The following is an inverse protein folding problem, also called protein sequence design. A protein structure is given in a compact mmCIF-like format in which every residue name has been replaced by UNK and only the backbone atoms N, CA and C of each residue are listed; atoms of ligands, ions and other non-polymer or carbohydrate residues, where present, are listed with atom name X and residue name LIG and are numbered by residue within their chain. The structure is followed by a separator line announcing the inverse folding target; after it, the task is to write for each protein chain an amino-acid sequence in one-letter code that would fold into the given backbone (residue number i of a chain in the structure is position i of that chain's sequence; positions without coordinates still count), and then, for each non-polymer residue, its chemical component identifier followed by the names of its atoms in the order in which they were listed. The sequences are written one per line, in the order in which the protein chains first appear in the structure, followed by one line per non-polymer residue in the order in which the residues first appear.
data_IF_266308892579
#
_entry.id   IF_266308892579
#
_cell.length_a   1.000
_cell.length_b   1.000
_cell.length_c   1.000
_cell.angle_alpha   90.00
_cell.angle_beta   90.00
_cell.angle_gamma   90.00
#
_symmetry.space_group_name_H-M   'P 1'
#
loop_
_entity.id
_entity.type
_entity.pdbx_description
1 polymer ?
#
# COMPACT_ATOMS: atom_id res chain seq x y z
N UNK A 1 -12.60 -16.46 29.46
CA UNK A 1 -13.56 -17.13 28.62
C UNK A 1 -14.53 -16.15 27.86
N UNK A 2 -15.04 -14.69 28.42
CA UNK A 2 -15.69 -14.39 27.03
C UNK A 2 -15.01 -13.66 26.24
N UNK A 3 -13.41 -13.48 26.57
CA UNK A 3 -12.35 -13.16 25.58
C UNK A 3 -12.76 -14.20 24.13
N UNK A 4 -12.22 -15.45 24.49
CA UNK A 4 -12.33 -16.80 23.61
C UNK A 4 -13.80 -16.63 23.06
N UNK A 5 -14.54 -16.27 23.67
CA UNK A 5 -16.27 -17.00 22.95
C UNK A 5 -16.07 -16.14 21.63
N UNK A 6 -15.95 -14.50 21.90
CA UNK A 6 -15.57 -13.17 21.48
C UNK A 6 -14.70 -13.40 19.96
N UNK A 7 -13.77 -14.21 20.46
CA UNK A 7 -12.44 -14.46 19.56
C UNK A 7 -12.65 -15.88 18.59
N UNK A 8 -13.64 -16.53 19.12
CA UNK A 8 -14.46 -18.15 18.45
C UNK A 8 -15.41 -17.61 17.35
N UNK A 9 -16.26 -16.55 17.81
CA UNK A 9 -17.21 -16.04 17.22
C UNK A 9 -16.86 -15.19 15.98
N UNK A 10 -15.57 -14.54 16.14
CA UNK A 10 -14.79 -13.76 14.97
C UNK A 10 -14.80 -14.51 13.84
N UNK A 11 -14.00 -15.91 14.66
CA UNK A 11 -12.84 -16.44 13.63
C UNK A 11 -14.20 -17.10 12.97
N UNK A 12 -15.50 -17.59 13.46
CA UNK A 12 -16.67 -18.54 12.14
C UNK A 12 -16.98 -17.53 11.43
N UNK A 13 -17.01 -16.53 11.20
CA UNK A 13 -17.90 -15.21 10.35
C UNK A 13 -19.31 -15.82 10.41
N UNK A 14 -20.10 -14.26 9.54
CA UNK A 14 -21.32 -15.02 9.46
C UNK A 14 -22.25 -14.12 10.17
N UNK A 15 -23.36 -14.26 10.33
CA UNK A 15 -24.76 -14.04 11.41
C UNK A 15 -24.71 -14.15 12.50
N UNK A 16 -24.54 -15.77 13.01
CA UNK A 16 -24.44 -16.32 14.06
C UNK A 16 -23.34 -15.92 14.99
N UNK A 17 -21.91 -15.60 14.19
CA UNK A 17 -20.61 -15.35 14.54
C UNK A 17 -20.96 -13.84 15.17
N UNK A 18 -21.42 -12.94 14.78
CA UNK A 18 -21.79 -11.51 14.84
C UNK A 18 -22.66 -11.39 16.03
N UNK A 19 -24.20 -12.13 16.61
CA UNK A 19 -24.86 -12.68 17.43
C UNK A 19 -24.08 -13.06 18.55
N UNK A 20 -23.22 -13.76 18.72
CA UNK A 20 -22.31 -14.38 19.86
C UNK A 20 -21.44 -13.63 20.44
N UNK A 21 -20.66 -12.65 19.27
CA UNK A 21 -20.01 -11.73 19.79
C UNK A 21 -20.32 -10.45 20.45
N UNK A 22 -21.40 -9.63 19.82
CA UNK A 22 -22.60 -8.60 20.51
C UNK A 22 -22.89 -9.42 21.89
N UNK A 23 -23.55 -10.39 22.00
CA UNK A 23 -24.18 -11.01 23.09
C UNK A 23 -22.73 -10.89 24.26
N UNK A 24 -21.46 -11.77 23.84
CA UNK A 24 -20.27 -11.98 24.34
C UNK A 24 -20.12 -10.33 25.20
N UNK A 25 -20.04 -9.45 24.33
CA UNK A 25 -19.73 -8.17 24.95
C UNK A 25 -20.73 -7.33 25.62
N UNK A 26 -21.52 -7.42 25.09
CA UNK A 26 -23.02 -7.08 25.92
C UNK A 26 -22.58 -7.70 27.87
N UNK A 27 -22.27 -9.06 27.38
CA UNK A 27 -22.44 -10.32 28.75
C UNK A 27 -20.65 -9.14 29.83
N UNK A 28 -19.96 -9.09 28.92
CA UNK A 28 -18.37 -8.35 29.44
C UNK A 28 -19.12 -6.77 30.13
N UNK A 29 -20.09 -6.44 29.32
CA UNK A 29 -19.95 -4.71 29.65
C UNK A 29 -20.93 -4.73 31.32
N UNK A 30 -21.87 -5.77 31.34
CA UNK A 30 -22.78 -6.33 32.27
C UNK A 30 -21.82 -6.47 33.65
N UNK A 31 -20.80 -6.56 33.36
CA UNK A 31 -19.32 -7.49 34.12
C UNK A 31 -18.43 -6.38 34.68
N UNK A 32 -18.57 -4.89 34.43
CA UNK A 32 -18.10 -3.79 34.62
C UNK A 32 -16.29 -4.04 34.44
N UNK A 33 -16.41 -3.53 32.91
CA UNK A 33 -15.20 -3.65 31.97
C UNK A 33 -14.25 -3.27 32.88
N UNK A 34 -14.17 -2.19 34.17
CA UNK A 34 -12.82 -1.72 34.25
C UNK A 34 -12.17 -2.64 35.68
N UNK A 35 -12.89 -4.03 35.57
CA UNK A 35 -12.08 -4.85 35.73
C UNK A 35 -10.89 -5.96 34.43
N UNK A 36 -11.15 -5.74 33.55
CA UNK A 36 -10.60 -6.51 32.29
C UNK A 36 -9.11 -5.97 32.44
N UNK A 37 -8.03 -6.59 32.53
CA UNK A 37 -6.73 -6.17 32.14
C UNK A 37 -6.98 -5.52 30.09
N UNK A 38 -5.96 -4.43 30.19
CA UNK A 38 -5.64 -4.46 28.78
C UNK A 38 -5.92 -4.86 27.58
N UNK A 39 -5.06 -5.75 27.42
CA UNK A 39 -4.80 -7.38 27.03
C UNK A 39 -6.42 -7.77 26.73
N UNK A 40 -7.67 -7.91 27.55
CA UNK A 40 -8.48 -8.55 27.21
C UNK A 40 -9.90 -7.80 26.54
N UNK A 41 -9.51 -6.65 26.94
CA UNK A 41 -10.02 -5.42 26.17
C UNK A 41 -9.73 -5.45 24.68
N UNK A 42 -8.43 -5.30 24.69
CA UNK A 42 -8.14 -5.07 23.49
C UNK A 42 -8.33 -6.29 21.97
N UNK A 43 -8.58 -7.75 22.91
CA UNK A 43 -8.96 -8.96 22.02
C UNK A 43 -10.58 -8.74 21.74
N UNK A 44 -11.39 -7.92 22.87
CA UNK A 44 -12.92 -7.76 22.36
C UNK A 44 -12.83 -6.41 21.57
N UNK A 45 -11.97 -5.75 21.47
CA UNK A 45 -12.11 -5.01 20.25
C UNK A 45 -12.12 -5.24 18.36
N UNK A 46 -10.57 -6.45 18.92
CA UNK A 46 -10.56 -7.21 17.80
C UNK A 46 -11.55 -8.29 17.33
N UNK A 47 -12.20 -8.35 18.24
CA UNK A 47 -13.47 -9.79 17.86
C UNK A 47 -14.49 -8.67 17.18
N UNK A 48 -15.03 -7.30 17.85
CA UNK A 48 -15.79 -6.62 17.21
C UNK A 48 -15.49 -5.89 16.21
N UNK A 49 -14.54 -5.58 15.69
CA UNK A 49 -13.80 -5.23 14.48
C UNK A 49 -13.82 -6.12 13.31
N UNK A 50 -13.60 -7.32 13.41
CA UNK A 50 -13.45 -8.75 12.21
C UNK A 50 -14.89 -8.99 12.40
N UNK A 51 -16.13 -8.40 13.55
CA UNK A 51 -17.44 -9.20 13.00
C UNK A 51 -18.14 -7.35 12.21
N UNK A 52 -17.40 -6.37 12.38
CA UNK A 52 -18.22 -4.57 12.04
C UNK A 52 -19.05 -4.73 12.97
N UNK A 53 -18.62 -4.73 14.45
CA UNK A 53 -20.19 -4.20 15.17
C UNK A 53 -19.62 -3.32 16.08
N UNK A 54 -20.72 -2.17 16.23
CA UNK A 54 -19.95 -1.16 17.14
C UNK A 54 -20.48 -1.30 18.76
N UNK A 55 -19.86 -0.80 19.39
CA UNK A 55 -19.63 -1.12 21.09
C UNK A 55 -19.91 0.00 22.00
N UNK A 56 -20.54 0.74 22.07
CA UNK A 56 -20.29 2.14 22.79
C UNK A 56 -19.74 1.58 24.00
N UNK A 57 -20.06 1.03 25.36
CA UNK A 57 -19.86 0.37 25.92
C UNK A 57 -18.29 0.11 26.07
N UNK A 58 -17.94 -0.39 25.11
CA UNK A 58 -15.99 -0.95 24.87
C UNK A 58 -15.48 0.43 24.78
N UNK A 59 -15.99 1.43 24.37
CA UNK A 59 -15.42 2.37 24.26
C UNK A 59 -15.30 3.42 25.71
N UNK A 60 -16.03 3.37 26.44
CA UNK A 60 -15.93 4.42 27.55
C UNK A 60 -14.57 3.31 28.43
N UNK A 61 -14.71 1.84 28.16
CA UNK A 61 -14.15 1.10 28.83
C UNK A 61 -12.43 1.02 28.57
N UNK A 62 -12.35 1.16 27.71
CA UNK A 62 -11.22 1.63 26.66
C UNK A 62 -10.49 3.29 26.84
N UNK A 63 -11.59 4.25 27.16
CA UNK A 63 -11.11 5.66 27.54
C UNK A 63 -10.38 5.77 29.09
N UNK A 64 -10.98 4.39 30.17
CA UNK A 64 -10.90 4.43 31.47
C UNK A 64 -9.75 3.45 31.62
N UNK A 65 -9.21 2.86 31.21
CA UNK A 65 -8.14 1.50 30.83
C UNK A 65 -6.85 2.62 31.11
N UNK A 66 -6.56 2.86 32.61
CA UNK A 66 -5.13 2.60 32.19
C UNK A 66 -4.14 1.51 32.10
N UNK A 67 -2.46 2.09 32.29
CA UNK A 67 -1.96 0.95 31.73
C UNK A 67 -1.72 0.36 30.34
N UNK A 68 -2.36 0.84 29.07
CA UNK A 68 -2.12 -0.29 27.84
C UNK A 68 -0.72 -0.19 27.63
N UNK A 69 0.31 -0.97 26.96
CA UNK A 69 1.44 -0.87 26.34
C UNK A 69 1.10 -0.79 24.92
N UNK A 70 2.20 -0.61 24.07
CA UNK A 70 2.05 -0.12 22.66
C UNK A 70 1.38 -1.61 21.86
N UNK A 71 1.42 -2.73 22.42
CA UNK A 71 1.09 -3.90 21.73
C UNK A 71 -0.60 -3.51 21.65
N UNK A 72 -1.15 -3.47 22.80
CA UNK A 72 -2.70 -3.42 23.40
C UNK A 72 -2.89 -2.11 22.88
N UNK A 73 -2.00 -0.75 22.49
CA UNK A 73 -2.66 0.61 21.87
C UNK A 73 -2.99 0.31 20.75
N UNK A 74 -1.83 -0.27 20.10
CA UNK A 74 -2.28 -0.45 18.44
C UNK A 74 -2.83 -1.38 18.10
N UNK A 75 -3.50 -2.52 18.50
CA UNK A 75 -4.63 -3.58 18.44
C UNK A 75 -6.07 -2.69 18.70
N UNK A 76 -6.07 -1.68 19.32
CA UNK A 76 -7.41 -1.08 19.80
C UNK A 76 -7.49 0.06 18.53
N UNK A 77 -6.43 0.46 18.25
CA UNK A 77 -6.08 1.49 17.32
C UNK A 77 -6.92 1.24 16.19
N UNK A 78 -5.83 0.04 15.45
CA UNK A 78 -6.23 -0.66 14.37
C UNK A 78 -7.92 -1.46 13.89
N UNK A 79 -8.82 -1.33 15.27
CA UNK A 79 -10.22 -2.40 15.09
C UNK A 79 -11.03 -1.16 14.97
N UNK A 80 -10.32 -0.16 15.72
CA UNK A 80 -11.62 1.33 15.57
C UNK A 80 -11.02 2.26 14.46
N UNK A 81 -10.01 2.03 13.41
CA UNK A 81 -10.02 2.74 12.36
C UNK A 81 -10.42 2.54 11.30
N UNK A 82 -11.19 1.15 10.99
CA UNK A 82 -11.96 0.43 9.56
C UNK A 82 -13.50 1.00 10.00
N UNK A 83 -13.63 1.16 11.56
CA UNK A 83 -14.83 0.94 12.17
C UNK A 83 -15.39 2.99 12.11
N UNK A 84 -14.50 3.63 11.83
CA UNK A 84 -14.33 5.31 11.59
C UNK A 84 -14.94 5.73 13.34
N UNK A 85 -14.65 4.85 14.34
CA UNK A 85 -14.74 5.16 15.55
C UNK A 85 -13.96 6.45 16.56
N UNK A 86 -14.25 7.37 15.93
CA UNK A 86 -12.70 8.45 16.00
C UNK A 86 -12.97 8.95 17.76
N UNK A 87 -13.90 8.76 18.36
CA UNK A 87 -13.81 9.22 20.03
C UNK A 87 -12.93 8.03 20.34
N UNK A 88 -13.00 6.71 19.97
CA UNK A 88 -11.82 5.95 20.56
C UNK A 88 -10.93 6.66 20.39
N UNK A 89 -9.97 7.22 19.00
CA UNK A 89 -8.97 7.16 18.58
C UNK A 89 -8.37 8.51 19.69
N UNK A 90 -9.29 9.13 19.09
CA UNK A 90 -9.54 10.52 20.27
C UNK A 90 -8.68 10.44 21.50
N UNK A 91 -9.55 9.32 22.03
CA UNK A 91 -8.99 8.94 23.60
C UNK A 91 -7.34 8.07 23.82
N UNK A 92 -6.88 7.36 22.39
CA UNK A 92 -5.47 7.17 22.92
C UNK A 92 -4.67 7.81 22.56
N UNK A 93 -4.62 9.11 21.90
CA UNK A 93 -3.98 9.92 21.37
C UNK A 93 -2.57 10.02 22.81
N UNK A 94 -3.51 10.98 23.82
CA UNK A 94 -2.67 10.74 25.13
C UNK A 94 -1.63 9.63 25.51
N UNK A 95 -2.30 8.66 25.67
CA UNK A 95 -1.89 7.54 25.81
C UNK A 95 -0.63 6.83 25.46
N UNK A 96 -0.72 7.09 24.03
CA UNK A 96 0.36 6.90 22.66
C UNK A 96 1.23 7.40 22.62
N UNK A 97 1.40 9.04 23.23
CA UNK A 97 2.58 9.75 23.18
C UNK A 97 3.06 9.37 24.50
N UNK A 98 2.39 9.51 25.19
CA UNK A 98 2.82 9.09 26.90
C UNK A 98 3.92 7.70 26.84
N UNK A 99 3.38 6.84 26.33
CA UNK A 99 3.87 5.52 25.92
C UNK A 99 5.14 5.39 25.57
N UNK A 100 4.99 6.05 24.02
CA UNK A 100 5.84 6.43 22.82
C UNK A 100 6.93 6.83 23.55
N UNK A 101 7.33 7.94 24.41
CA UNK A 101 7.92 8.95 25.25
C UNK A 101 8.95 7.87 26.33
N UNK A 102 8.59 6.45 27.05
CA UNK A 102 9.01 5.68 27.82
C UNK A 102 9.83 4.59 27.37
N UNK A 103 9.37 4.11 26.09
CA UNK A 103 9.97 2.99 25.53
C UNK A 103 10.94 3.27 24.72
N UNK A 104 11.95 2.87 24.98
CA UNK A 104 13.51 2.97 24.12
C UNK A 104 13.37 1.42 23.40
N UNK A 105 13.47 1.50 22.06
CA UNK A 105 13.54 0.47 21.26
C UNK A 105 15.05 -0.01 20.97
N UNK A 106 16.24 0.95 21.12
CA UNK A 106 17.37 0.41 20.93
C UNK A 106 18.12 -0.87 21.19
N UNK A 107 18.11 -1.01 22.63
CA UNK A 107 18.40 -2.62 23.03
C UNK A 107 17.96 -3.41 21.98
N UNK A 108 17.13 -3.19 21.67
CA UNK A 108 16.41 -4.51 20.40
C UNK A 108 17.34 -4.41 19.23
N UNK A 109 17.93 -3.66 18.69
CA UNK A 109 19.07 -3.77 17.65
C UNK A 109 20.16 -5.04 18.04
N UNK A 110 20.45 -5.23 19.39
CA UNK A 110 21.14 -6.33 19.80
C UNK A 110 20.55 -7.74 18.82
N UNK A 111 19.76 -7.68 19.22
CA UNK A 111 18.69 -8.87 18.65
C UNK A 111 18.27 -9.46 17.42
N UNK A 112 19.00 -8.16 16.67
CA UNK A 112 19.32 -8.46 15.22
C UNK A 112 18.09 -7.59 14.44
N UNK A 113 18.29 -7.53 13.41
CA UNK A 113 17.29 -6.79 12.57
C UNK A 113 15.71 -7.61 12.32
N UNK A 114 15.81 -8.80 11.75
CA UNK A 114 14.81 -9.05 11.84
C UNK A 114 13.42 -8.90 12.98
N UNK A 115 14.29 -9.43 13.98
CA UNK A 115 13.32 -9.14 15.66
C UNK A 115 13.22 -7.82 15.97
N UNK A 116 14.35 -6.72 15.30
CA UNK A 116 13.59 -5.10 15.66
C UNK A 116 12.42 -4.75 14.83
N UNK A 117 12.44 -5.21 13.60
CA UNK A 117 11.33 -5.10 12.50
C UNK A 117 9.98 -5.91 13.26
N UNK A 118 10.07 -6.78 13.63
CA UNK A 118 9.29 -7.62 14.17
C UNK A 118 8.58 -6.54 15.56
N UNK A 119 9.29 -6.17 16.58
CA UNK A 119 8.67 -4.82 17.75
C UNK A 119 8.76 -3.98 16.96
N UNK A 120 8.99 -3.49 15.82
CA UNK A 120 8.19 -1.98 15.53
C UNK A 120 6.78 -2.37 14.71
N UNK A 121 6.32 -3.11 14.64
CA UNK A 121 5.00 -3.30 14.51
C UNK A 121 3.88 -2.72 15.43
N UNK A 122 3.97 -2.33 16.43
CA UNK A 122 2.42 -1.57 16.88
C UNK A 122 3.12 -0.04 17.15
N UNK A 123 3.71 0.22 16.46
CA UNK A 123 3.88 1.55 16.31
C UNK A 123 3.79 2.28 14.71
N UNK A 124 4.28 1.56 13.79
CA UNK A 124 3.89 1.14 12.48
C UNK A 124 2.23 1.19 11.82
N UNK A 125 1.68 0.12 13.10
CA UNK A 125 0.31 -0.32 13.47
C UNK A 125 -1.18 1.61 13.55
N UNK A 126 -0.02 1.97 15.06
CA UNK A 126 -0.54 3.29 15.57
C UNK A 126 -0.27 4.05 14.26
N UNK A 127 0.52 4.43 13.60
CA UNK A 127 0.63 5.30 12.63
C UNK A 127 -0.12 5.27 11.28
N UNK A 128 -0.75 4.13 10.76
CA UNK A 128 -1.66 3.48 9.83
C UNK A 128 -3.42 3.74 10.37
N UNK A 129 -3.22 3.37 11.69
CA UNK A 129 -4.49 3.50 12.26
C UNK A 129 -5.30 4.97 12.61
N UNK A 130 -4.09 6.11 13.12
CA UNK A 130 -4.28 7.32 13.31
C UNK A 130 -4.68 8.01 11.50
N UNK A 131 -3.47 7.41 10.32
CA UNK A 131 -3.85 8.32 9.32
C UNK A 131 -5.12 8.00 8.44
N UNK A 132 -5.32 6.17 8.61
CA UNK A 132 -6.86 6.34 8.00
C UNK A 132 -7.71 6.61 8.72
N UNK A 133 -7.86 7.15 9.78
CA UNK A 133 -8.84 8.26 10.53
C UNK A 133 -8.68 9.33 10.34
N UNK A 134 -7.78 9.83 9.69
CA UNK A 134 -7.35 11.47 9.78
C UNK A 134 -6.87 11.48 11.09
N UNK A 135 -6.56 11.26 11.79
CA UNK A 135 -6.39 11.79 13.12
C UNK A 135 -4.95 11.74 13.63
N UNK A 136 -3.55 11.37 12.76
CA UNK A 136 -2.52 11.85 13.17
C UNK A 136 -1.86 12.96 13.16
N UNK A 137 -1.84 13.54 14.56
CA UNK A 137 -1.21 14.88 14.28
C UNK A 137 0.25 15.04 14.67
N UNK A 138 1.00 15.86 13.92
CA UNK A 138 2.39 16.53 13.61
C UNK A 138 2.86 15.97 15.29
N UNK A 139 2.69 16.31 16.51
CA UNK A 139 3.03 15.62 17.81
C UNK A 139 3.01 14.00 17.85
N UNK A 140 1.71 13.42 17.40
CA UNK A 140 1.67 11.83 17.61
C UNK A 140 2.67 11.48 16.44
N UNK A 141 2.58 11.83 15.55
CA UNK A 141 3.54 11.37 14.25
C UNK A 141 5.29 11.29 15.19
N UNK A 142 5.46 12.43 15.54
CA UNK A 142 6.69 12.66 15.62
C UNK A 142 7.24 11.58 16.76
N UNK A 143 6.05 11.56 17.96
CA UNK A 143 6.34 10.79 19.46
C UNK A 143 6.27 8.86 18.89
N UNK A 144 5.47 8.57 17.60
CA UNK A 144 5.27 7.15 17.04
C UNK A 144 6.81 6.97 15.82
N UNK A 145 6.68 8.47 15.47
CA UNK A 145 8.62 8.13 14.63
C UNK A 145 9.51 7.80 14.91
N UNK A 146 9.48 8.87 15.94
CA UNK A 146 11.07 8.76 16.73
C UNK A 146 11.47 7.42 16.94
N UNK A 147 10.85 7.28 17.81
CA UNK A 147 11.94 5.49 18.59
C UNK A 147 12.04 4.49 17.76
N UNK A 148 11.31 4.24 16.27
CA UNK A 148 11.40 3.80 14.91
C UNK A 148 12.95 4.51 14.76
N UNK A 149 12.92 5.54 14.04
CA UNK A 149 14.35 6.11 13.60
C UNK A 149 15.53 5.81 14.44
N UNK A 150 15.45 5.83 15.77
CA UNK A 150 16.49 5.68 16.88
C UNK A 150 17.04 3.48 16.74
N UNK A 151 15.90 3.02 16.71
CA UNK A 151 15.81 1.61 16.48
C UNK A 151 16.85 1.23 14.99
N UNK A 152 16.57 2.23 13.78
CA UNK A 152 17.18 1.66 12.57
C UNK A 152 18.50 2.26 12.82
N UNK A 153 18.86 3.70 13.40
CA UNK A 153 20.47 4.25 13.85
C UNK A 153 20.92 2.96 14.14
N UNK A 154 20.11 2.51 15.13
CA UNK A 154 21.34 1.92 16.15
C UNK A 154 21.51 0.49 15.66
N UNK A 155 20.74 -0.30 14.60
CA UNK A 155 21.10 -0.54 13.83
C UNK A 155 22.29 -1.10 13.11
N UNK A 156 22.48 0.56 12.78
CA UNK A 156 22.99 0.84 10.98
C UNK A 156 24.29 1.26 11.76
N UNK A 157 24.79 1.33 13.54
CA UNK A 157 25.56 1.15 14.00
C UNK A 157 26.52 0.00 14.17
N UNK A 158 25.72 -1.07 14.35
CA UNK A 158 26.18 -2.05 14.60
C UNK A 158 27.59 -2.50 13.30
N UNK A 159 28.60 -3.01 14.05
CA UNK A 159 29.55 -3.50 12.88
C UNK A 159 28.48 -4.65 11.85
N UNK A 160 28.97 -4.56 10.86
CA UNK A 160 28.92 -5.58 9.39
C UNK A 160 29.03 -7.15 10.30
N UNK A 161 27.93 -7.66 10.94
CA UNK A 161 27.80 -9.17 11.00
C UNK A 161 28.56 -9.99 10.15
N UNK A 162 30.04 -10.61 9.89
CA UNK A 162 30.35 -11.45 9.09
C UNK A 162 29.69 -12.58 9.64
N UNK A 163 28.44 -12.89 9.02
CA UNK A 163 27.50 -14.12 9.77
C UNK A 163 26.45 -14.46 8.71
N UNK A 164 27.50 -15.69 7.81
CA UNK A 164 26.56 -16.16 7.07
C UNK A 164 25.01 -15.88 6.57
N UNK A 165 24.54 -14.96 5.94
CA UNK A 165 23.83 -15.13 4.64
C UNK A 165 24.13 -16.14 3.90
N UNK A 166 24.18 -17.31 3.61
CA UNK A 166 24.08 -18.27 2.32
C UNK A 166 23.45 -17.96 1.57
N UNK A 167 24.28 -16.80 0.60
CA UNK A 167 24.00 -16.44 -0.64
C UNK A 167 23.87 -17.73 -1.29
N UNK A 168 22.26 -17.93 -1.69
CA UNK A 168 21.90 -18.90 -2.75
C UNK A 168 22.67 -18.93 -3.76
N UNK A 169 23.81 -19.35 -4.03
CA UNK A 169 24.68 -19.59 -5.12
C UNK A 169 24.37 -20.40 -6.58
N UNK A 170 23.85 -20.63 -5.90
CA UNK A 170 22.46 -21.61 -6.64
C UNK A 170 21.67 -20.56 -7.87
N UNK A 171 21.29 -19.23 -7.07
CA UNK A 171 19.98 -18.47 -7.96
C UNK A 171 21.22 -17.98 -9.45
N UNK A 172 22.15 -17.55 -9.49
CA UNK A 172 23.54 -17.01 -10.37
C UNK A 172 22.97 -17.10 -11.53
N UNK A 173 23.01 -18.38 -12.03
CA UNK A 173 23.10 -18.97 -13.62
C UNK A 173 21.48 -18.90 -14.00
N UNK A 174 21.09 -17.74 -14.49
CA UNK A 174 19.91 -17.69 -15.76
C UNK A 174 19.31 -16.54 -16.16
N UNK A 175 20.25 -15.90 -16.68
CA UNK A 175 19.73 -14.66 -17.73
C UNK A 175 19.89 -13.97 -18.89
N UNK A 176 18.80 -14.84 -20.08
CA UNK A 176 18.90 -14.43 -21.07
C UNK A 176 17.34 -15.12 -21.77
N UNK A 177 16.46 -13.46 -21.38
CA UNK A 177 15.22 -13.74 -22.06
C UNK A 177 14.38 -12.36 -21.86
N UNK A 178 14.87 -11.27 -21.33
CA UNK A 178 14.10 -10.01 -21.02
C UNK A 178 15.39 -9.15 -22.07
N UNK A 179 14.73 -8.63 -22.80
CA UNK A 179 15.53 -7.20 -23.57
C UNK A 179 15.59 -5.91 -22.47
N UNK A 180 15.17 -6.12 -21.76
CA UNK A 180 15.14 -4.69 -20.27
C UNK A 180 15.60 -4.92 -19.23
N UNK A 181 16.83 -4.42 -18.67
CA UNK A 181 17.21 -4.38 -17.47
C UNK A 181 16.74 -3.68 -16.44
N UNK A 182 16.66 -3.72 -15.19
CA UNK A 182 15.87 -2.74 -14.41
C UNK A 182 17.52 -2.12 -14.27
N UNK A 183 16.96 -0.28 -13.62
CA UNK A 183 17.61 0.37 -13.67
C UNK A 183 17.32 1.16 -12.20
N UNK A 184 18.78 1.82 -11.59
CA UNK A 184 18.63 2.47 -10.42
C UNK A 184 17.96 4.04 -11.01
N UNK A 185 16.90 4.68 -10.53
CA UNK A 185 16.41 5.93 -10.96
C UNK A 185 16.93 7.61 -10.01
N UNK A 186 17.37 7.54 -9.06
CA UNK A 186 17.19 7.90 -7.81
C UNK A 186 18.11 7.23 -6.96
N UNK A 187 19.17 7.88 -6.33
CA UNK A 187 19.83 7.71 -4.85
C UNK A 187 20.07 8.67 -4.08
N UNK A 188 19.61 7.90 -2.80
CA UNK A 188 19.67 9.05 -1.39
C UNK A 188 20.53 8.95 -0.30
N UNK A 189 20.53 9.39 0.46
CA UNK A 189 21.37 8.51 1.57
C UNK A 189 20.66 7.52 2.36
N UNK A 190 20.92 6.12 2.20
CA UNK A 190 20.39 5.45 2.63
C UNK A 190 18.96 4.63 1.90
N UNK A 191 18.64 5.17 1.05
CA UNK A 191 17.20 4.58 -0.48
C UNK A 191 17.65 5.07 -1.70
N UNK A 192 16.19 3.93 -2.15
CA UNK A 192 16.92 4.50 -3.30
C UNK A 192 15.30 4.41 -4.31
N UNK A 193 15.38 4.84 -5.49
CA UNK A 193 13.98 4.29 -6.33
C UNK A 193 14.62 3.34 -7.41
N UNK A 194 14.39 2.26 -8.25
CA UNK A 194 14.61 1.75 -8.97
C UNK A 194 13.36 1.43 -10.07
N UNK A 195 13.89 1.43 -11.55
CA UNK A 195 12.86 1.32 -12.40
C UNK A 195 12.42 -0.06 -12.40
N UNK A 196 11.38 -1.03 -12.47
CA UNK A 196 11.30 -2.11 -12.72
C UNK A 196 10.17 -2.45 -14.31
N UNK A 197 11.18 -2.79 -15.19
CA UNK A 197 10.81 -3.00 -16.47
C UNK A 197 9.54 -4.13 -16.33
N UNK A 198 8.78 -4.34 -17.15
CA UNK A 198 7.58 -5.45 -17.50
C UNK A 198 8.63 -6.46 -17.32
N UNK A 199 7.80 -8.19 -17.03
CA UNK A 199 8.39 -9.65 -17.18
C UNK A 199 9.41 -9.84 -15.70
N UNK A 200 9.65 -8.71 -14.91
CA UNK A 200 10.30 -9.06 -13.66
C UNK A 200 9.72 -9.11 -12.53
N UNK A 201 9.44 -9.90 -11.66
CA UNK A 201 8.89 -10.40 -10.46
C UNK A 201 9.57 -8.82 -9.52
N UNK A 202 8.73 -8.72 -8.97
CA UNK A 202 8.98 -8.53 -7.08
C UNK A 202 9.21 -9.37 -6.13
N UNK A 203 10.11 -10.45 -5.50
CA UNK A 203 9.80 -11.22 -4.63
C UNK A 203 9.89 -10.56 -3.46
N UNK A 204 9.11 -11.63 -2.69
CA UNK A 204 9.20 -10.82 -1.05
C UNK A 204 9.41 -12.35 -0.06
N UNK A 205 9.10 -11.39 1.06
CA UNK A 205 9.73 -13.27 1.89
C UNK A 205 7.83 -14.01 1.93
N UNK A 206 6.49 -13.43 1.50
CA UNK A 206 5.79 -13.92 1.30
C UNK A 206 5.71 -14.82 0.14
N UNK A 207 6.19 -14.54 -0.99
CA UNK A 207 6.81 -15.37 -2.33
C UNK A 207 7.20 -16.71 -2.30
N UNK A 208 7.55 -16.82 -1.22
CA UNK A 208 8.57 -18.54 -1.17
C UNK A 208 8.43 -19.84 -1.05
N UNK A 209 6.75 -19.40 -1.61
CA UNK A 209 5.84 -21.05 -1.59
C UNK A 209 5.32 -21.27 -2.66
N UNK A 210 5.24 -20.27 -4.19
CA UNK A 210 4.83 -20.66 -5.04
C UNK A 210 5.79 -21.86 -5.95
N UNK A 211 5.66 -22.90 -5.92
CA UNK A 211 6.32 -23.76 -6.88
C UNK A 211 7.08 -23.55 -8.30
N UNK A 212 7.99 -24.20 -8.40
CA UNK A 212 8.88 -23.60 -9.65
C UNK A 212 7.98 -23.34 -11.12
N UNK A 213 7.76 -22.24 -11.18
CA UNK A 213 6.74 -21.70 -12.51
C UNK A 213 8.05 -20.78 -13.08
N UNK A 214 8.80 -20.96 -14.03
CA UNK A 214 9.52 -20.90 -15.19
C UNK A 214 10.81 -20.06 -14.33
N UNK A 215 12.36 -19.35 -15.15
CA UNK A 215 12.94 -18.64 -14.74
C UNK A 215 12.74 -16.83 -14.80
N UNK A 216 11.56 -16.82 -13.49
CA UNK A 216 11.37 -15.91 -13.54
C UNK A 216 12.50 -14.54 -13.08
N UNK A 217 12.89 -13.37 -13.85
CA UNK A 217 13.84 -12.37 -13.32
C UNK A 217 13.49 -11.99 -11.99
N UNK A 218 13.69 -11.69 -10.98
CA UNK A 218 14.03 -11.33 -9.69
C UNK A 218 14.36 -9.44 -9.11
N UNK A 219 13.74 -8.62 -8.96
CA UNK A 219 14.19 -7.75 -8.74
C UNK A 219 15.36 -7.80 -7.16
N UNK A 220 15.20 -8.86 -6.49
CA UNK A 220 16.23 -8.91 -5.43
C UNK A 220 17.46 -9.21 -6.07
N UNK A 221 17.66 -10.25 -7.08
CA UNK A 221 18.70 -10.40 -7.65
C UNK A 221 19.48 -9.14 -8.19
N UNK A 222 18.60 -8.46 -8.95
CA UNK A 222 19.30 -6.88 -9.35
C UNK A 222 19.65 -6.09 -8.30
N UNK A 223 18.81 -5.94 -6.93
CA UNK A 223 19.34 -5.21 -5.75
C UNK A 223 20.74 -5.55 -5.39
N UNK A 224 20.91 -6.77 -5.45
CA UNK A 224 21.79 -7.49 -4.80
C UNK A 224 23.47 -7.31 -5.27
N UNK A 225 23.03 -7.48 -6.37
CA UNK A 225 23.94 -7.02 -7.58
C UNK A 225 24.51 -5.82 -7.61
N UNK A 226 23.74 -4.75 -7.46
CA UNK A 226 23.81 -3.63 -7.59
C UNK A 226 24.46 -2.90 -6.32
N UNK A 227 23.77 -2.99 -5.77
CA UNK A 227 24.30 -2.79 -3.68
C UNK A 227 25.30 -3.58 -2.74
N UNK A 228 26.35 -3.38 -2.68
CA UNK A 228 27.38 -4.05 -1.71
C UNK A 228 26.19 -4.23 0.00
N UNK A 229 26.41 -5.36 0.49
CA UNK A 229 26.00 -5.88 1.62
C UNK A 229 26.27 -4.98 2.73
N UNK A 230 27.93 -4.60 2.80
CA UNK A 230 28.26 -3.76 4.00
C UNK A 230 27.69 -2.53 3.76
N UNK A 231 27.56 -1.49 2.28
CA UNK A 231 26.77 -0.26 2.26
C UNK A 231 25.39 -0.03 2.35
N UNK A 232 24.34 -1.65 2.03
CA UNK A 232 23.32 -1.83 2.00
C UNK A 232 22.65 -2.77 2.24
N UNK A 233 22.93 -3.09 3.98
CA UNK A 233 22.49 -4.88 4.10
C UNK A 233 21.27 -5.13 4.20
N UNK A 234 20.13 -3.97 4.51
CA UNK A 234 18.75 -4.43 4.16
C UNK A 234 18.39 -5.08 2.59
N UNK A 235 18.93 -4.77 1.48
CA UNK A 235 18.76 -5.27 0.34
C UNK A 235 19.29 -6.78 0.31
N UNK A 236 19.61 -7.63 0.92
CA UNK A 236 20.40 -8.62 1.54
C UNK A 236 19.62 -9.39 2.32
N UNK A 237 18.64 -9.03 3.22
CA UNK A 237 17.67 -9.65 3.80
C UNK A 237 16.33 -9.86 3.50
N UNK A 238 16.52 -11.05 3.04
CA UNK A 238 15.32 -11.56 2.67
C UNK A 238 13.60 -11.62 3.84
N UNK A 239 13.99 -11.56 4.76
CA UNK A 239 12.97 -11.60 5.99
C UNK A 239 12.69 -9.67 6.12
N UNK A 240 13.41 -8.91 5.15
CA UNK A 240 12.88 -7.18 5.01
C UNK A 240 12.27 -6.69 3.93
N UNK A 241 12.21 -8.34 2.90
CA UNK A 241 11.33 -8.12 1.25
C UNK A 241 12.66 -7.28 0.66
N UNK A 242 14.33 -7.41 0.83
CA UNK A 242 14.98 -7.10 0.23
C UNK A 242 15.07 -5.63 0.09
N UNK A 243 14.07 -4.83 1.02
CA UNK A 243 14.18 -3.39 1.21
C UNK A 243 13.07 -2.46 0.38
N UNK A 244 12.51 -4.00 0.09
CA UNK A 244 11.60 -3.39 -1.33
C UNK A 244 9.99 -2.92 -0.43
N UNK A 245 9.93 -1.50 -0.24
CA UNK A 245 8.59 -1.17 0.17
C UNK A 245 7.34 -1.38 0.21
N UNK A 246 7.21 -1.72 -1.36
CA UNK A 246 5.63 -2.07 -1.78
C UNK A 246 6.75 -2.73 -3.55
N UNK A 247 5.82 -3.71 -3.62
CA UNK A 247 5.58 -4.24 -4.82
C UNK A 247 4.72 -3.59 -6.35
N UNK A 248 4.79 -3.84 -7.30
CA UNK A 248 4.25 -4.09 -8.74
C UNK A 248 4.65 -5.20 -9.47
N UNK A 249 3.38 -5.99 -10.26
CA UNK A 249 2.71 -6.81 -10.74
C UNK A 249 3.53 -7.38 -11.68
N UNK A 250 3.98 -8.33 -11.70
CA UNK A 250 5.15 -8.91 -13.09
C UNK A 250 5.07 -8.29 -14.12
N UNK A 251 3.51 -8.03 -14.94
CA UNK A 251 2.96 -7.70 -16.28
C UNK A 251 3.12 -5.81 -16.05
N UNK A 252 3.36 -5.49 -15.11
CA UNK A 252 2.96 -4.10 -14.84
C UNK A 252 4.95 -3.39 -14.59
N UNK A 253 5.03 -1.79 -15.33
CA UNK A 253 6.33 -1.40 -15.05
C UNK A 253 5.94 0.28 -14.25
N UNK A 254 7.44 0.32 -13.90
CA UNK A 254 7.95 1.52 -13.46
C UNK A 254 8.35 1.47 -12.34
N UNK A 255 8.50 2.47 -11.23
CA UNK A 255 9.41 2.89 -10.36
C UNK A 255 9.14 2.16 -9.39
N UNK A 256 10.69 2.16 -8.08
CA UNK A 256 10.17 1.18 -7.05
C UNK A 256 11.18 1.38 -5.42
N UNK A 257 10.54 2.02 -4.42
CA UNK A 257 11.11 2.81 -3.67
C UNK A 257 11.94 1.51 -2.84
N UNK A 258 13.05 1.67 -2.22
CA UNK A 258 14.00 0.38 -1.87
C UNK A 258 14.67 1.15 -0.89
N UNK A 259 14.72 0.74 0.60
CA UNK A 259 15.07 0.96 1.68
C UNK A 259 16.76 -0.04 1.60
N UNK A 260 17.86 0.75 1.77
CA UNK A 260 18.96 0.39 1.62
C UNK A 260 19.96 0.40 3.05
N UNK A 261 19.33 1.27 4.14
CA UNK A 261 19.90 1.26 5.32
C UNK A 261 18.71 0.87 6.27
N UNK A 262 19.11 0.94 7.80
CA UNK A 262 17.87 0.05 8.39
C UNK A 262 17.13 1.57 9.26
N UNK A 263 18.08 2.55 9.71
CA UNK A 263 16.90 4.04 9.64
C UNK A 263 16.19 4.54 8.19
N UNK A 264 16.62 4.41 6.97
CA UNK A 264 15.48 4.61 5.79
C UNK A 264 14.43 3.47 5.93
N UNK A 265 14.93 1.79 6.24
CA UNK A 265 13.72 1.18 6.23
C UNK A 265 12.80 1.35 7.06
N UNK A 266 12.67 1.88 8.41
CA UNK A 266 11.55 2.38 9.32
C UNK A 266 11.68 3.10 9.22
N UNK A 267 11.77 4.70 8.35
CA UNK A 267 11.58 5.70 8.31
C UNK A 267 10.58 5.68 7.05
N UNK A 268 10.85 4.67 5.90
CA UNK A 268 10.17 4.50 4.49
C UNK A 268 8.82 3.78 4.93
N UNK A 269 9.09 2.74 6.07
CA UNK A 269 7.75 2.35 6.32
C UNK A 269 6.86 2.90 7.10
N UNK A 270 7.53 3.54 8.08
CA UNK A 270 6.35 4.84 8.48
C UNK A 270 5.35 6.06 7.57
N UNK A 271 6.27 6.34 6.29
CA UNK A 271 5.76 7.17 5.59
C UNK A 271 4.69 6.43 4.55
N UNK A 272 4.98 4.96 4.59
CA UNK A 272 3.90 4.01 3.63
C UNK A 272 2.65 3.83 4.51
N UNK A 273 3.35 3.62 6.04
CA UNK A 273 1.94 3.20 6.50
C UNK A 273 1.05 4.35 6.88
N UNK A 274 1.33 5.51 6.94
CA UNK A 274 0.83 6.98 7.46
C UNK A 274 0.24 7.70 5.73
N UNK A 275 0.43 7.28 4.85
CA UNK A 275 0.05 7.66 3.55
C UNK A 275 0.80 8.84 2.46
N UNK A 276 2.15 9.05 3.47
CA UNK A 276 3.31 10.14 2.77
C UNK A 276 3.58 9.86 1.39
N UNK A 277 3.65 8.29 1.01
CA UNK A 277 4.38 7.81 -0.18
C UNK A 277 3.42 8.37 -0.89
N UNK A 278 3.58 8.99 -2.15
CA UNK A 278 2.71 9.11 -3.53
C UNK A 278 3.10 8.27 -4.19
N UNK A 279 2.26 7.67 -5.15
CA UNK A 279 2.62 6.77 -6.16
C UNK A 279 1.21 6.84 -7.03
N UNK A 280 1.64 7.51 -8.50
CA UNK A 280 1.00 7.80 -9.40
C UNK A 280 1.37 6.90 -10.61
N UNK A 281 0.03 6.53 -10.95
CA UNK A 281 0.40 5.48 -12.40
C UNK A 281 -0.44 6.18 -13.74
N UNK A 282 -0.06 6.17 -14.26
CA UNK A 282 -0.81 5.97 -16.03
C UNK A 282 -1.27 3.94 -15.97
N UNK A 283 -2.65 4.34 -16.27
CA UNK A 283 -3.61 3.74 -16.64
C UNK A 283 -4.48 3.14 -18.14
N UNK A 284 -4.58 2.16 -18.79
CA UNK A 284 -5.49 2.18 -19.75
C UNK A 284 -6.79 1.35 -19.24
N UNK A 285 -7.92 1.73 -19.62
CA UNK A 285 -8.84 0.36 -19.42
C UNK A 285 -10.09 0.77 -20.47
N UNK A 286 -11.20 -0.54 -20.61
CA UNK A 286 -11.78 -0.80 -21.42
C UNK A 286 -13.04 0.33 -20.60
N UNK A 287 -13.80 0.79 -21.81
CA UNK A 287 -14.84 1.58 -21.88
C UNK A 287 -14.44 3.53 -21.70
N UNK A 288 -15.98 4.49 -21.46
CA UNK A 288 -15.32 5.58 -21.32
C UNK A 288 -15.71 5.81 -20.10
N UNK A 289 -14.68 6.11 -18.92
CA UNK A 289 -15.12 6.25 -17.78
C UNK A 289 -15.62 7.76 -17.79
N UNK A 290 -16.88 7.82 -16.91
CA UNK A 290 -17.39 8.58 -16.70
C UNK A 290 -16.31 10.27 -16.27
N UNK A 291 -16.06 11.30 -16.87
CA UNK A 291 -15.31 12.32 -16.60
C UNK A 291 -14.67 12.68 -15.01
N UNK A 292 -15.82 12.74 -14.45
CA UNK A 292 -16.07 13.12 -13.16
C UNK A 292 -15.68 12.08 -12.12
N UNK A 293 -15.61 10.87 -12.57
CA UNK A 293 -14.93 10.21 -11.58
C UNK A 293 -13.23 10.20 -10.60
N UNK A 294 -13.59 10.81 -9.74
CA UNK A 294 -12.48 11.45 -8.69
C UNK A 294 -12.00 10.36 -8.10
N UNK A 295 -12.52 9.13 -7.22
CA UNK A 295 -11.99 8.59 -6.48
C UNK A 295 -12.64 6.99 -6.74
N UNK A 296 -12.38 5.65 -6.09
CA UNK A 296 -12.72 4.62 -6.04
C UNK A 296 -12.87 3.79 -4.53
N UNK A 297 -13.61 4.14 -3.88
CA UNK A 297 -13.89 3.68 -2.71
C UNK A 297 -14.23 2.42 -2.18
N UNK A 298 -13.76 1.62 -2.15
CA UNK A 298 -14.25 0.06 -2.49
C UNK A 298 -13.60 -0.98 -1.67
N UNK A 299 -13.67 -1.74 -0.98
CA UNK A 299 -12.63 -2.67 0.08
C UNK A 299 -12.83 -3.70 -0.63
N UNK A 300 -11.71 -4.46 -0.78
CA UNK A 300 -10.84 -5.27 -1.41
C UNK A 300 -10.95 -6.71 -0.11
N UNK A 301 -11.30 -8.13 -1.20
CA UNK A 301 -11.38 -8.95 -0.07
C UNK A 301 -9.83 -10.20 -1.18
N UNK A 302 -9.48 -10.47 -0.34
CA UNK A 302 -8.64 -12.03 -1.55
C UNK A 302 -9.80 -12.78 -1.68
N UNK A 303 -9.38 -13.60 -2.82
CA UNK A 303 -9.70 -14.82 -3.02
C UNK A 303 -8.63 -15.88 -3.25
N UNK A 304 -7.50 -15.80 -2.69
CA UNK A 304 -6.31 -16.62 -2.79
C UNK A 304 -5.45 -15.85 -4.40
N UNK A 305 -5.93 -16.39 -5.67
CA UNK A 305 -5.45 -16.22 -6.62
C UNK A 305 -5.85 -14.38 -7.35
N UNK A 306 -6.73 -13.64 -6.66
CA UNK A 306 -6.78 -12.02 -6.93
C UNK A 306 -7.22 -11.48 -5.74
N UNK A 307 -7.77 -9.87 -5.99
CA UNK A 307 -8.44 -9.43 -5.45
C UNK A 307 -9.94 -9.30 -5.54
N UNK A 308 -10.78 -9.09 -4.80
CA UNK A 308 -12.04 -8.39 -5.42
C UNK A 308 -12.91 -7.39 -4.49
N UNK A 309 -13.63 -6.66 -5.30
CA UNK A 309 -14.71 -5.62 -3.97
C UNK A 309 -15.63 -6.58 -3.47
N UNK A 310 -15.55 -6.45 -2.38
CA UNK A 310 -16.13 -7.37 -1.22
C UNK A 310 -16.21 -6.51 0.12
N UNK A 311 -17.80 -6.64 0.46
CA UNK A 311 -18.74 -6.40 1.85
C UNK A 311 -17.70 -6.84 2.69
N UNK A 312 -16.95 -6.27 3.73
CA UNK A 312 -16.02 -6.53 4.97
C UNK A 312 -14.80 -6.95 4.41
N UNK A 313 -14.60 -6.68 2.84
CA UNK A 313 -12.94 -6.47 2.58
C UNK A 313 -11.77 -5.31 3.21
N UNK A 314 -10.86 -5.67 3.31
CA UNK A 314 -10.08 -4.43 3.65
C UNK A 314 -9.81 -3.29 2.98
N UNK A 315 -10.09 -2.02 3.53
CA UNK A 315 -10.36 -0.62 3.35
C UNK A 315 -9.17 -0.76 2.06
N UNK A 316 -9.74 -0.11 0.66
CA UNK A 316 -8.78 0.02 -0.12
C UNK A 316 -9.18 1.22 -1.14
N UNK A 317 -8.51 2.65 -1.15
CA UNK A 317 -8.63 3.44 -1.34
C UNK A 317 -7.74 4.17 -3.05
N UNK A 318 -8.43 4.44 -4.17
CA UNK A 318 -7.57 5.11 -5.37
C UNK A 318 -8.33 6.29 -5.92
N UNK A 319 -7.89 7.17 -5.93
CA UNK A 319 -7.70 8.65 -6.64
C UNK A 319 -7.66 8.45 -7.94
N UNK A 320 -8.39 9.17 -8.81
CA UNK A 320 -8.47 8.98 -9.81
C UNK A 320 -8.65 10.69 -10.90
N UNK A 321 -8.29 10.49 -12.12
CA UNK A 321 -7.73 11.75 -12.46
C UNK A 321 -8.46 10.51 -14.19
N UNK A 322 -9.50 11.37 -14.78
CA UNK A 322 -9.63 10.26 -16.84
C UNK A 322 -8.38 11.79 -17.21
N UNK A 323 -7.93 11.02 -17.61
CA UNK A 323 -7.11 12.47 -18.41
C UNK A 323 -7.23 12.26 -19.86
N UNK A 324 -7.84 11.42 -20.77
CA UNK A 324 -8.77 11.67 -22.15
C UNK A 324 -9.46 9.92 -22.10
N UNK A 325 -10.31 10.19 -23.30
CA UNK A 325 -11.44 9.16 -23.85
C UNK A 325 -10.60 8.63 -25.40
N UNK A 326 -10.20 7.52 -25.84
CA UNK A 326 -10.03 7.21 -27.08
C UNK A 326 -10.95 6.07 -27.87
N UNK A 327 -10.75 5.64 -28.71
CA UNK A 327 -11.29 4.78 -29.79
C UNK A 327 -10.01 3.73 -30.08
N UNK A 328 -9.64 2.41 -29.63
CA UNK A 328 -9.02 1.37 -30.00
C UNK A 328 -10.02 0.88 -31.21
N UNK A 329 -9.15 0.59 -32.14
CA UNK A 329 -9.40 0.13 -33.59
C UNK A 329 -8.24 -0.93 -34.11
N UNK A 330 -7.83 -1.45 -33.19
CA UNK A 330 -7.09 -3.01 -33.75
C UNK A 330 -7.62 -3.56 -35.20
N UNK A 331 -6.54 -3.50 -36.00
CA UNK A 331 -7.02 -4.26 -37.24
C UNK A 331 -7.54 -5.57 -37.09
N UNK A 332 -8.89 -5.40 -38.03
CA UNK A 332 -10.10 -6.28 -38.34
C UNK A 332 -10.94 -6.82 -36.38
N UNK A 333 -10.39 -5.73 -35.98
CA UNK A 333 -11.94 -5.94 -34.72
C UNK A 333 -12.47 -4.61 -34.78
N UNK A 334 -13.73 -4.43 -34.33
CA UNK A 334 -14.36 -3.02 -34.19
C UNK A 334 -13.71 -2.53 -33.62
N UNK A 335 -13.97 -0.88 -33.62
CA UNK A 335 -13.73 0.40 -32.71
C UNK A 335 -14.54 0.16 -31.13
N UNK A 336 -13.54 -0.13 -30.29
CA UNK A 336 -13.73 -0.19 -28.73
C UNK A 336 -13.38 1.25 -28.17
N UNK A 337 -14.30 1.71 -27.25
CA UNK A 337 -13.89 2.42 -26.50
C UNK A 337 -12.86 1.95 -25.20
N UNK A 338 -12.15 3.01 -25.12
CA UNK A 338 -10.97 3.00 -24.04
C UNK A 338 -10.61 4.44 -23.04
N UNK A 339 -10.20 4.47 -21.72
CA UNK A 339 -10.34 6.29 -21.28
C UNK A 339 -8.52 5.53 -20.51
N UNK A 340 -8.08 6.73 -20.93
CA UNK A 340 -6.44 6.68 -20.21
C UNK A 340 -6.71 7.29 -18.90
N UNK A 341 -5.80 7.26 -17.72
CA UNK A 341 -6.46 7.08 -16.15
C UNK A 341 -5.09 7.53 -15.85
N UNK A 342 -5.13 8.63 -15.37
CA UNK A 342 -4.03 9.29 -13.53
C UNK A 342 -4.38 8.56 -12.51
N UNK A 343 -4.00 7.50 -11.94
CA UNK A 343 -4.67 7.08 -10.87
C UNK A 343 -3.35 7.05 -9.33
N UNK A 344 -3.83 7.16 -8.53
CA UNK A 344 -3.46 7.51 -7.12
C UNK A 344 -3.88 6.38 -6.10
N UNK A 345 -3.34 5.32 -5.86
CA UNK A 345 -3.74 4.18 -4.84
C UNK A 345 -3.06 4.84 -3.44
N UNK A 346 -4.25 5.04 -2.83
CA UNK A 346 -3.76 5.93 -0.99
C UNK A 346 -3.34 4.83 -0.62
N UNK A 347 -4.18 3.31 -0.34
CA UNK A 347 -4.11 2.17 0.25
C UNK A 347 -3.05 0.86 -0.96
N UNK A 348 -2.41 0.37 -0.57
CA UNK A 348 -1.39 -0.72 -1.27
C UNK A 348 -1.70 -2.06 -1.05
N UNK A 349 -3.54 -2.41 -1.58
CA UNK A 349 -3.85 -3.81 -1.20
C UNK A 349 -3.55 -4.43 -2.67
N UNK A 350 -3.51 -5.80 -3.21
CA UNK A 350 -2.97 -6.52 -3.92
C UNK A 350 -4.21 -6.68 -5.16
N UNK A 351 -3.48 -6.13 -6.31
CA UNK A 351 -4.09 -5.90 -7.61
C UNK A 351 -4.95 -4.76 -7.85
N UNK A 352 -4.78 -3.37 -6.63
CA UNK A 352 -6.33 -2.88 -5.93
C UNK A 352 -6.41 -1.78 -7.49
N UNK A 353 -5.45 -1.46 -8.12
CA UNK A 353 -6.17 -1.08 -9.55
C UNK A 353 -6.80 -1.74 -10.27
N UNK A 354 -6.21 -2.83 -10.79
CA UNK A 354 -6.99 -3.55 -11.70
C UNK A 354 -8.50 -3.91 -10.96
N UNK A 355 -8.52 -4.41 -10.01
CA UNK A 355 -9.69 -4.91 -8.98
C UNK A 355 -10.77 -4.13 -8.93
N UNK A 356 -10.36 -2.72 -8.73
CA UNK A 356 -11.20 -1.42 -8.51
C UNK A 356 -11.84 -0.81 -10.11
N UNK A 357 -11.23 -1.06 -11.22
CA UNK A 357 -11.63 -0.90 -12.56
C UNK A 357 -12.54 -2.10 -12.88
N UNK A 358 -12.30 -3.34 -12.47
CA UNK A 358 -12.78 -4.17 -12.73
C UNK A 358 -14.20 -4.06 -12.56
N UNK A 359 -14.71 -3.76 -10.89
CA UNK A 359 -15.59 -3.49 -10.47
C UNK A 359 -16.64 -2.58 -10.84
N UNK A 360 -15.47 -0.99 -10.87
CA UNK A 360 -16.94 -0.67 -12.71
C UNK A 360 -16.91 -0.71 -13.62
N UNK A 361 -16.79 -2.30 -13.80
CA UNK A 361 -16.28 -2.09 -15.21
C UNK A 361 -16.42 -2.20 -16.45
N UNK A 362 -14.66 -1.50 -16.28
CA UNK A 362 -13.89 -0.90 -16.94
C UNK A 362 -12.47 -1.13 -16.89
N UNK A 363 -12.25 -2.82 -17.19
CA UNK A 363 -11.11 -3.31 -16.51
C UNK A 363 -9.63 -2.83 -17.55
N UNK A 364 -9.08 -2.90 -16.96
CA UNK A 364 -7.82 -2.63 -17.46
C UNK A 364 -7.19 -3.49 -19.08
N UNK A 365 -6.78 -2.75 -20.15
CA UNK A 365 -6.50 -3.09 -21.17
C UNK A 365 -5.47 -4.12 -21.11
N UNK A 366 -5.34 -5.25 -22.05
CA UNK A 366 -4.28 -6.48 -21.47
C UNK A 366 -4.31 -7.07 -21.06
N UNK A 367 -5.02 -7.21 -19.41
CA UNK A 367 -5.36 -7.75 -18.20
C UNK A 367 -6.28 -9.20 -18.13
N UNK A 368 -5.11 -10.07 -18.32
CA UNK A 368 -5.48 -11.68 -18.85
C UNK A 368 -6.26 -12.13 -17.56
N UNK A 369 -6.21 -11.49 -16.28
CA UNK A 369 -6.83 -11.99 -15.17
C UNK A 369 -7.91 -11.49 -14.60
N UNK A 370 -8.04 -10.08 -15.05
CA UNK A 370 -9.64 -9.31 -14.67
C UNK A 370 -10.40 -8.79 -16.32
N UNK A 371 -9.80 -9.32 -17.66
CA UNK A 371 -10.45 -8.81 -18.82
C UNK A 371 -10.42 -10.09 -19.35
N UNK A 372 -10.29 -11.31 -18.98
CA UNK A 372 -10.15 -12.24 -20.11
C UNK A 372 -10.74 -12.18 -21.28
N UNK A 373 -12.35 -12.41 -21.00
CA UNK A 373 -12.81 -11.75 -22.65
C UNK A 373 -12.21 -10.66 -23.81
N UNK A 374 -11.71 -9.76 -23.15
CA UNK A 374 -10.88 -9.33 -24.30
C UNK A 374 -9.47 -9.24 -24.23
N UNK A 375 -8.85 -9.79 -23.48
CA UNK A 375 -7.41 -10.10 -23.46
C UNK A 375 -6.84 -10.59 -24.85
N UNK A 376 -7.32 -11.32 -25.67
CA UNK A 376 -7.00 -11.70 -26.74
C UNK A 376 -6.87 -10.85 -28.12
N UNK A 377 -7.77 -9.84 -28.09
CA UNK A 377 -8.12 -8.88 -28.89
C UNK A 377 -7.16 -7.53 -28.44
N UNK A 378 -7.01 -7.15 -27.04
CA UNK A 378 -5.90 -6.24 -26.72
C UNK A 378 -4.75 -7.00 -26.90
N UNK A 379 -4.02 -7.96 -26.59
CA UNK A 379 -2.53 -8.62 -27.38
C UNK A 379 -2.86 -8.17 -28.45
N UNK A 380 -3.45 -8.40 -30.02
CA UNK A 380 -3.13 -7.71 -31.07
C UNK A 380 -2.76 -6.43 -31.02
N UNK A 381 -2.74 -5.21 -30.11
CA UNK A 381 -2.16 -3.67 -30.31
C UNK A 381 -1.12 -3.15 -29.21
N UNK A 382 -2.01 -4.47 -27.66
CA UNK A 382 -1.37 -4.05 -26.36
C UNK A 382 -0.52 -5.14 -25.78
N UNK A 383 0.63 -4.31 -25.80
CA UNK A 383 1.86 -6.05 -25.57
C UNK A 383 1.46 -6.47 -24.26
N UNK A 384 0.84 -5.99 -23.24
CA UNK A 384 1.08 -6.43 -22.02
C UNK A 384 0.07 -5.38 -21.06
N UNK A 385 -0.28 -5.73 -19.78
CA UNK A 385 -1.09 -4.58 -19.36
C UNK A 385 -0.81 -3.42 -19.25
N UNK A 386 -1.70 -2.64 -19.18
CA UNK A 386 -1.42 -1.45 -19.66
C UNK A 386 -1.47 -0.02 -18.00
N UNK A 387 -0.18 -0.40 -17.31
CA UNK A 387 -0.15 0.03 -16.28
C UNK A 387 1.34 0.37 -15.74
N UNK A 388 1.30 1.32 -15.84
CA UNK A 388 2.90 2.10 -15.40
C UNK A 388 2.94 3.16 -14.38
N UNK A 389 3.74 2.76 -13.34
CA UNK A 389 4.21 3.46 -12.23
C UNK A 389 5.29 4.74 -12.25
N UNK A 390 4.59 5.78 -13.11
CA UNK A 390 5.46 7.05 -13.61
C UNK A 390 6.17 7.78 -12.37
N UNK A 391 5.61 8.13 -11.32
CA UNK A 391 6.02 9.12 -10.21
C UNK A 391 5.67 8.27 -8.92
N UNK A 392 6.76 8.65 -8.49
CA UNK A 392 6.58 8.24 -6.49
C UNK A 392 7.39 9.71 -6.30
N UNK A 393 7.01 9.79 -5.12
CA UNK A 393 6.87 10.97 -3.87
C UNK A 393 7.41 10.60 -2.00
N UNK A 394 8.35 11.06 -2.00
CA UNK A 394 8.32 10.49 -0.31
C UNK A 394 9.42 11.77 0.50
N UNK A 395 9.36 11.32 1.50
CA UNK A 395 11.01 12.55 2.22
C UNK A 395 11.87 11.27 2.80
N UNK A 396 13.23 12.19 2.29
CA UNK A 396 14.15 11.60 2.47
C UNK A 396 14.03 11.23 4.13
N UNK A 397 15.62 11.14 4.67
CA UNK A 397 15.79 11.25 6.36
C UNK A 397 15.95 12.56 7.06
N UNK A 398 16.20 13.97 5.77
CA UNK A 398 16.15 14.88 6.30
C UNK A 398 14.78 15.88 6.92
N UNK A 399 14.11 14.74 6.14
CA UNK A 399 12.19 15.60 5.72
C UNK A 399 12.32 15.88 4.35
N UNK A 400 13.34 16.28 3.43
CA UNK A 400 13.14 16.94 2.56
C UNK A 400 12.36 16.04 1.11
N UNK A 401 11.28 16.30 0.58
CA UNK A 401 10.53 16.24 -0.42
C UNK A 401 11.45 15.44 -1.42
N UNK A 402 11.25 14.40 -2.05
CA UNK A 402 12.56 13.98 -3.41
C UNK A 402 10.99 13.13 -4.00
N UNK A 403 11.60 13.54 -5.37
CA UNK A 403 10.51 12.76 -6.57
C UNK A 403 11.04 12.05 -7.65
N UNK A 404 11.08 11.11 -7.96
CA UNK A 404 11.62 9.79 -9.02
C UNK A 404 10.26 9.95 -10.11
N UNK A 405 11.06 10.48 -11.77
CA UNK A 405 9.82 9.76 -12.54
C UNK A 405 10.43 9.48 -13.66
N UNK A 406 9.37 8.33 -14.35
CA UNK A 406 9.63 7.79 -15.62
C UNK A 406 8.67 7.77 -16.54
N UNK A 407 9.28 8.18 -17.51
CA UNK A 407 8.43 8.46 -18.75
C UNK A 407 7.59 7.25 -19.30
N UNK A 408 6.89 7.25 -19.71
CA UNK A 408 5.84 5.99 -20.40
C UNK A 408 6.90 5.25 -21.19
N UNK A 409 6.81 3.45 -20.68
CA UNK A 409 7.75 3.01 -21.43
C UNK A 409 7.88 2.65 -23.15
N UNK A 410 8.89 2.54 -24.21
CA UNK A 410 8.47 2.57 -25.55
C UNK A 410 7.06 1.83 -25.89
N UNK A 411 6.79 0.70 -25.73
CA UNK A 411 6.09 -0.37 -25.85
C UNK A 411 4.76 0.05 -25.24
N UNK A 412 4.20 0.58 -23.87
CA UNK A 412 2.87 1.13 -23.97
C UNK A 412 3.02 2.68 -24.96
N UNK A 413 3.84 3.42 -25.05
CA UNK A 413 4.23 4.41 -26.10
C UNK A 413 3.47 4.33 -27.15
N UNK A 414 3.78 3.07 -27.85
CA UNK A 414 3.17 2.69 -29.17
C UNK A 414 2.03 2.20 -29.58
N UNK A 415 1.83 1.55 -27.80
CA UNK A 415 0.23 1.22 -28.31
C UNK A 415 -0.47 2.39 -27.87
N UNK A 416 0.02 3.18 -26.95
CA UNK A 416 -1.04 4.73 -26.74
C UNK A 416 -1.08 5.51 -28.62
N UNK A 417 -0.14 5.34 -29.51
CA UNK A 417 0.07 6.18 -30.25
C UNK A 417 -1.03 5.43 -31.52
N UNK A 418 -1.44 4.06 -31.52
CA UNK A 418 -2.47 3.34 -32.02
C UNK A 418 -4.09 3.26 -31.94
N UNK A 419 -4.20 4.30 -30.93
CA UNK A 419 -5.48 4.88 -30.02
C UNK A 419 -5.82 6.26 -30.92
N UNK A 420 -7.01 6.73 -31.35
CA UNK A 420 -7.90 7.46 -31.99
C UNK A 420 -8.24 8.36 -30.90
N UNK A 421 -8.06 9.43 -30.65
CA UNK A 421 -8.06 10.28 -29.72
C UNK A 421 -9.54 10.81 -29.67
N UNK A 422 -10.86 10.98 -28.82
CA UNK A 422 -12.09 11.32 -28.89
C UNK A 422 -12.16 12.84 -29.12
N UNK A 423 -11.24 13.93 -28.19
CA UNK A 423 -11.63 15.25 -28.84
C UNK A 423 -9.80 15.85 -28.45
N UNK A 424 -9.85 16.86 -28.96
CA UNK A 424 -8.58 17.49 -28.65
C UNK A 424 -7.81 17.57 -27.48
N UNK A 425 -8.07 17.30 -26.37
CA UNK A 425 -8.11 17.22 -25.54
C UNK A 425 -7.28 16.05 -24.93
N UNK A 426 -8.04 14.65 -25.22
CA UNK A 426 -7.27 13.67 -25.09
C UNK A 426 -6.55 13.64 -26.23
N UNK A 427 -6.16 14.42 -27.59
CA UNK A 427 -5.15 14.07 -28.15
C UNK A 427 -3.76 15.59 -27.67
N UNK A 428 -4.26 16.21 -26.90
CA UNK A 428 -2.63 16.50 -26.22
C UNK A 428 -2.27 15.78 -24.88
N UNK A 429 -2.73 14.82 -24.33
CA UNK A 429 -2.56 14.03 -23.08
C UNK A 429 -1.94 12.79 -23.74
N UNK A 430 -2.48 12.52 -25.37
CA UNK A 430 -1.78 11.37 -25.56
C UNK A 430 0.18 11.90 -26.20
N UNK A 431 0.12 13.44 -26.72
CA UNK A 431 1.19 14.08 -27.34
C UNK A 431 2.16 14.10 -25.87
N UNK A 432 1.41 14.91 -24.34
CA UNK A 432 2.34 14.63 -23.51
C UNK A 432 3.36 13.64 -23.10
N UNK A 433 2.55 12.28 -23.15
CA UNK A 433 3.20 11.16 -22.59
C UNK A 433 3.61 10.27 -23.93
N UNK A 434 3.58 11.02 -25.30
CA UNK A 434 4.13 10.14 -26.04
C UNK A 434 5.89 11.33 -25.58
N UNK A 435 5.59 12.58 -25.83
CA UNK A 435 7.20 13.02 -25.87
C UNK A 435 7.73 13.66 -24.45
N UNK A 436 7.65 12.94 -23.65
CA UNK A 436 8.82 12.80 -21.94
C UNK A 436 9.13 12.23 -22.64
N UNK A 437 10.08 11.63 -23.72
CA UNK A 437 10.83 10.83 -23.71
C UNK A 437 12.53 11.23 -23.71
N UNK A 438 12.89 12.80 -23.21
CA UNK A 438 14.05 13.36 -23.16
C UNK A 438 13.90 14.56 -23.40
N UNK A 439 14.44 15.49 -22.22
CA UNK A 439 13.84 16.43 -21.29
C UNK A 439 14.46 16.62 -19.68
N UNK A 440 15.50 17.21 -19.23
CA UNK A 440 15.63 17.93 -17.97
C UNK A 440 14.64 18.52 -18.32
N UNK A 441 13.67 19.16 -17.30
CA UNK A 441 12.31 19.90 -17.43
C UNK A 441 12.55 20.29 -15.79
N UNK A 442 13.10 21.61 -15.88
CA UNK A 442 12.86 22.54 -14.16
C UNK A 442 11.30 22.31 -14.40
N UNK A 443 10.58 22.65 -13.50
CA UNK A 443 9.46 23.79 -12.75
C UNK A 443 8.58 23.51 -14.07
N UNK A 444 7.63 22.11 -14.54
CA UNK A 444 6.10 21.99 -14.31
C UNK A 444 5.46 21.04 -13.31
N UNK A 445 5.10 22.45 -12.19
CA UNK A 445 4.15 21.68 -11.68
C UNK A 445 2.80 21.66 -11.48
N UNK A 446 2.29 20.17 -11.83
CA UNK A 446 1.04 20.34 -12.45
C UNK A 446 -0.40 21.07 -11.18
N UNK A 447 -1.28 21.48 -11.63
CA UNK A 447 -2.13 22.45 -11.01
C UNK A 447 -2.52 21.54 -10.06
N UNK A 448 -2.30 21.65 -8.22
CA UNK A 448 -2.94 20.78 -7.17
C UNK A 448 -4.28 20.57 -7.22
N UNK A 449 -4.35 19.25 -6.66
CA UNK A 449 -5.69 18.54 -7.37
C UNK A 449 -6.45 19.53 -6.44
N UNK A 450 -7.40 20.28 -7.03
CA UNK A 450 -8.88 21.21 -6.04
C UNK A 450 -9.76 20.59 -4.91
N UNK A 451 -8.53 20.52 -4.12
CA UNK A 451 -9.76 19.99 -2.57
C UNK A 451 -10.46 21.37 -2.15
N UNK A 452 -11.64 21.45 -3.14
CA UNK A 452 -12.55 22.42 -2.66
C UNK A 452 -13.05 21.82 -0.79
N UNK A 453 -12.30 22.59 -0.09
CA UNK A 453 -13.17 22.37 1.22
C UNK A 453 -14.49 22.21 1.17
N UNK A 454 -15.06 21.55 2.17
CA UNK A 454 -16.46 21.26 2.10
C UNK A 454 -17.31 21.92 2.52
N UNK A 455 -18.89 22.34 2.06
CA UNK A 455 -19.45 23.24 2.36
C UNK A 455 -21.54 22.35 2.59
N UNK A 456 -20.91 21.76 3.93
CA UNK A 456 -22.33 21.80 4.61
C UNK A 456 -23.72 21.58 3.33
N UNK A 457 -24.26 19.84 3.44
CA UNK A 457 -24.84 19.27 3.02
C UNK A 457 -26.26 19.43 4.47
N UNK A 458 -26.48 20.29 4.52
CA UNK A 458 -27.87 20.16 5.49
C UNK A 458 -29.12 19.24 5.05
N UNK A 459 -29.44 18.41 5.72
CA UNK A 459 -30.57 17.39 5.05
C UNK A 459 -31.55 17.95 4.22
N UNK A 460 -32.30 16.89 4.08
CA UNK A 460 -33.79 17.14 3.54
C UNK A 460 -34.24 15.70 3.88
N UNK A 461 -34.92 15.43 4.67
CA UNK A 461 -36.33 14.53 4.93
C UNK A 461 -37.20 14.52 3.74
N UNK A 462 -37.99 13.70 3.35
CA UNK A 462 -39.14 13.91 2.28
C UNK A 462 -39.57 12.71 1.63
N UNK A 463 -40.20 11.74 1.90
CA UNK A 463 -41.17 10.69 1.27
C UNK A 463 -41.01 10.30 -0.10
N UNK A 464 -40.97 9.02 -0.26
CA UNK A 464 -42.20 7.91 -0.21
C UNK A 464 -41.77 6.50 -0.48
#
# INVERSE_FOLDING_TARGET
ELCCVAWAAASLSGRSGKELCTAAVAVAACRRFLTFECRQLAALCWAHAHLATRAPALHEAVARAREFGMRELAAVAWCAAPLQEEGVLASLRGPCIERAALEDLTPLASRGPVTASEASLPWLQLGWSFSAAQQLSSTLSGALEWPLRQLGRALDSLPATTGTHAVDAASLQATTGSALSPRVVLRCPGMAVVHKPPDWEVDTAASAGSGPSAPTLKISHFLRQVFDAARAPVVHCRQLDYGLLHRLDTPSSGLLLVALRYEALFALRWQRDTFAIGRDYVVLCHGHVPADLSKIDAPLGSTGARSEVRKGGRVALTHCDVAGHFLAAPQGLRPAPVSLLRMRPRTGRQHQIRAHLRYLGHPVVCDGRYAPDCFGDDRRWCPRNFIHRWRLTFHDLRGGAREAREPLPRDLREALARLSPRDPASAAVARELAGAAGGDSEGHRPPAPRCRAEGLCKGSEGKK
#
